data_IF_101628914124
#
_entry.id   IF_101628914124
#
_cell.length_a   1.000
_cell.length_b   1.000
_cell.length_c   1.000
_cell.angle_alpha   90.00
_cell.angle_beta   90.00
_cell.angle_gamma   90.00
#
_symmetry.space_group_name_H-M   'P 1'
#
loop_
_entity.id
_entity.type
_entity.pdbx_description
1 polymer ?
#
# COMPACT_ATOMS: atom_id res chain seq x y z
N UNK A 1 13.68 -11.77 15.87
CA UNK A 1 14.23 -11.29 14.49
C UNK A 1 12.66 -10.53 13.69
N UNK A 2 12.84 -9.13 13.47
CA UNK A 2 11.44 -8.64 13.01
C UNK A 2 11.22 -9.24 11.77
N UNK A 3 9.80 -9.62 12.06
CA UNK A 3 8.85 -10.44 10.66
C UNK A 3 8.44 -8.74 10.09
N UNK A 4 8.32 -9.15 8.54
CA UNK A 4 7.85 -8.22 7.75
C UNK A 4 6.53 -9.02 6.90
N UNK A 5 5.61 -8.06 6.95
CA UNK A 5 4.40 -8.26 6.04
C UNK A 5 3.96 -7.78 4.72
N UNK A 6 3.91 -8.08 3.37
CA UNK A 6 3.53 -7.20 2.56
C UNK A 6 1.99 -7.17 2.06
N UNK A 7 1.42 -5.71 1.84
CA UNK A 7 0.12 -6.14 1.14
C UNK A 7 0.23 -5.34 0.25
N UNK A 8 -0.10 -5.91 -1.43
CA UNK A 8 0.46 -5.17 -2.45
C UNK A 8 -1.51 -4.41 -2.71
N UNK A 9 -1.27 -3.08 -3.17
CA UNK A 9 -2.88 -2.22 -3.18
C UNK A 9 -2.59 -1.84 -4.77
N UNK A 10 -3.58 -2.31 -5.21
CA UNK A 10 -3.31 -1.65 -6.72
C UNK A 10 -4.63 -0.09 -6.72
N UNK A 11 -3.69 0.74 -7.15
CA UNK A 11 -4.13 2.09 -7.59
C UNK A 11 -5.07 1.58 -8.96
N UNK A 12 -6.13 2.57 -8.96
CA UNK A 12 -7.22 2.82 -9.65
C UNK A 12 -7.32 3.80 -10.36
N UNK A 13 -7.97 4.42 -11.20
CA UNK A 13 -8.54 5.55 -12.24
C UNK A 13 -9.68 6.19 -11.44
N UNK A 14 -9.70 7.46 -11.23
CA UNK A 14 -11.49 7.89 -10.60
C UNK A 14 -11.20 9.29 -11.48
N UNK A 15 -12.07 8.85 -12.11
CA UNK A 15 -12.00 10.58 -13.37
C UNK A 15 -10.78 10.97 -14.24
N UNK A 16 -10.20 12.08 -13.93
CA UNK A 16 -9.17 12.59 -14.54
C UNK A 16 -7.73 12.78 -13.16
N UNK A 17 -8.22 12.09 -12.04
CA UNK A 17 -7.25 11.50 -11.25
C UNK A 17 -6.72 9.76 -11.85
N UNK A 18 -5.10 9.91 -12.14
CA UNK A 18 -4.20 8.90 -12.27
C UNK A 18 -3.76 8.46 -10.78
N UNK A 19 -4.16 7.48 -10.62
CA UNK A 19 -3.27 6.35 -9.54
C UNK A 19 -3.76 6.87 -8.08
N UNK A 20 -5.10 6.56 -7.98
CA UNK A 20 -6.06 6.94 -6.22
C UNK A 20 -5.99 5.12 -5.84
N UNK A 21 -6.25 5.53 -4.21
CA UNK A 21 -6.03 4.02 -3.53
C UNK A 21 -7.45 4.73 -2.29
N UNK A 22 -8.32 3.89 -1.76
CA UNK A 22 -9.41 3.98 -0.56
C UNK A 22 -9.10 3.26 0.22
N UNK A 23 -8.54 1.63 -0.02
CA UNK A 23 -8.84 1.16 1.20
C UNK A 23 -7.44 1.01 2.20
N UNK A 24 -6.37 2.07 1.39
CA UNK A 24 -5.35 2.04 2.46
C UNK A 24 -5.47 2.19 4.16
N UNK A 25 -6.08 3.20 4.03
CA UNK A 25 -6.36 3.43 5.71
C UNK A 25 -7.10 2.16 6.62
N UNK A 26 -8.29 1.45 5.58
CA UNK A 26 -8.56 0.01 6.79
C UNK A 26 -7.87 -0.72 6.99
N UNK A 27 -6.75 -1.13 5.99
CA UNK A 27 -5.74 -2.15 5.74
C UNK A 27 -4.94 -1.67 7.03
N UNK A 28 -4.47 -0.24 7.21
CA UNK A 28 -3.69 -0.13 8.47
C UNK A 28 -4.15 -0.43 9.44
N UNK A 29 -5.36 0.27 9.84
CA UNK A 29 -5.96 -0.41 10.90
C UNK A 29 -6.08 -1.50 11.35
N UNK A 30 -6.56 -2.09 10.18
CA UNK A 30 -6.74 -3.54 10.63
C UNK A 30 -5.44 -4.52 10.93
N UNK A 31 -4.64 -4.29 10.31
CA UNK A 31 -3.25 -4.71 11.16
C UNK A 31 -3.01 -3.85 12.06
N UNK A 32 -2.71 -2.70 12.24
CA UNK A 32 -2.63 -2.36 13.97
C UNK A 32 -3.49 -3.24 14.87
N UNK A 33 -4.86 -3.31 14.61
CA UNK A 33 -5.90 -4.19 15.54
C UNK A 33 -5.34 -5.47 15.62
N UNK A 34 -4.22 -6.05 14.61
CA UNK A 34 -3.99 -7.51 14.87
C UNK A 34 -2.51 -7.33 15.78
N UNK A 35 -1.71 -6.27 16.23
CA UNK A 35 -0.74 -5.53 16.80
C UNK A 35 0.38 -5.78 16.19
N UNK A 36 0.31 -5.44 14.83
CA UNK A 36 1.25 -5.25 13.58
C UNK A 36 2.36 -3.20 13.70
N UNK A 37 2.85 -3.19 13.34
CA UNK A 37 3.23 -1.88 13.29
C UNK A 37 3.27 -1.54 11.83
N UNK A 38 2.87 -0.10 10.85
CA UNK A 38 2.74 0.04 9.73
C UNK A 38 4.24 0.64 9.84
N UNK A 39 5.32 0.31 8.78
CA UNK A 39 6.54 0.57 8.63
C UNK A 39 6.69 2.03 7.16
N UNK A 40 6.06 1.27 6.44
CA UNK A 40 6.03 2.37 5.37
C UNK A 40 5.45 1.63 4.20
N UNK A 41 5.91 2.43 2.63
CA UNK A 41 4.94 1.61 1.77
C UNK A 41 6.66 1.82 0.36
N UNK A 42 6.25 0.86 -0.72
CA UNK A 42 7.25 0.56 -1.78
C UNK A 42 6.55 1.05 -2.83
N UNK A 43 6.95 1.53 -3.99
CA UNK A 43 6.28 1.17 -5.44
C UNK A 43 6.46 -0.05 -6.02
N UNK A 44 5.82 -0.81 -6.25
CA UNK A 44 6.05 -2.61 -6.80
C UNK A 44 5.61 -2.19 -8.33
N UNK A 45 4.85 -1.34 -8.99
CA UNK A 45 4.85 -1.47 -10.39
C UNK A 45 4.59 0.39 -10.64
N UNK A 46 5.32 0.78 -11.75
CA UNK A 46 5.03 2.12 -12.14
C UNK A 46 5.08 2.19 -13.90
N UNK A 47 3.99 2.71 -14.00
CA UNK A 47 3.94 3.20 -15.22
C UNK A 47 4.85 3.78 -16.54
N UNK A 48 5.35 3.69 -17.53
CA UNK A 48 6.24 4.45 -18.79
C UNK A 48 5.70 5.67 -18.30
N UNK A 49 4.70 6.65 -17.84
CA UNK A 49 4.82 8.21 -17.81
C UNK A 49 4.97 8.61 -16.40
N UNK A 50 5.46 7.45 -15.69
CA UNK A 50 5.64 7.74 -14.37
C UNK A 50 4.29 7.68 -13.07
N UNK A 51 3.53 7.18 -13.44
CA UNK A 51 2.31 7.07 -12.52
C UNK A 51 2.92 5.64 -11.69
N UNK A 52 2.50 5.55 -10.77
CA UNK A 52 2.66 4.61 -9.35
C UNK A 52 1.52 3.77 -9.93
N UNK A 53 1.19 2.23 -10.04
CA UNK A 53 0.04 1.40 -10.38
C UNK A 53 0.36 0.37 -9.24
N UNK A 54 1.04 0.01 -8.51
CA UNK A 54 1.29 -0.61 -7.50
C UNK A 54 1.77 -0.20 -6.60
N UNK A 55 1.83 -0.90 -5.04
CA UNK A 55 2.55 -0.50 -3.64
C UNK A 55 2.33 -1.64 -3.36
N UNK A 56 3.58 -1.92 -2.01
CA UNK A 56 3.41 -3.04 -1.05
C UNK A 56 3.40 -1.45 0.13
N UNK A 57 2.10 -2.09 1.15
CA UNK A 57 2.50 -1.71 2.40
C UNK A 57 3.21 -2.78 2.83
N UNK A 58 4.26 -2.14 4.15
CA UNK A 58 5.17 -2.96 4.67
C UNK A 58 4.42 -2.61 6.25
N UNK A 59 4.43 -3.80 6.66
CA UNK A 59 4.09 -3.71 8.37
C UNK A 59 5.55 -4.95 8.77
N UNK A 60 5.18 -4.60 9.99
CA UNK A 60 6.39 -4.99 10.90
C UNK A 60 5.89 -5.97 12.50
N UNK A 61 5.99 -7.33 12.38
CA UNK A 61 5.47 -7.90 14.09
C UNK A 61 6.60 -8.41 14.72
#
# INVERSE_FOLDING_TARGET
MKKYEYVNIEYSAKGAVFSYIEKHRDIIDSYADKGFRYVGFVPTEVGANGCIRKIDLIFEK
#
